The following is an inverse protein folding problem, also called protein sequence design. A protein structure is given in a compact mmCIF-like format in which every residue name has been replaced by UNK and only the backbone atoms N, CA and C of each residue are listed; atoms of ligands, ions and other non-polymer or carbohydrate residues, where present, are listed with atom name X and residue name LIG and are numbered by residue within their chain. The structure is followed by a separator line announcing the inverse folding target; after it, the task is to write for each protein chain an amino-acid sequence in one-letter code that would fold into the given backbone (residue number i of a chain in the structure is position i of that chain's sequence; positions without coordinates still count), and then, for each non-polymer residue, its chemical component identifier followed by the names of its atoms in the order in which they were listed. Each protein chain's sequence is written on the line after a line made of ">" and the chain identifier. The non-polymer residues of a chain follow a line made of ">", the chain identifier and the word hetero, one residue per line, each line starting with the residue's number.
data_IF_406870029130
#
_entry.id   IF_406870029130
#
_cell.length_a   1.000
_cell.length_b   1.000
_cell.length_c   1.000
_cell.angle_alpha   90.00
_cell.angle_beta   90.00
_cell.angle_gamma   90.00
#
_symmetry.space_group_name_H-M   'P 1'
#
loop_
_entity.id
_entity.type
_entity.pdbx_description
1 polymer ?
#
# COMPACT_ATOMS: atom_id res chain seq x y z
N UNK A 1 14.39 -19.83 -79.71
CA UNK A 1 14.34 -19.02 -78.90
C UNK A 1 13.03 -19.38 -77.67
N UNK A 2 12.00 -20.28 -77.99
CA UNK A 2 11.23 -20.60 -76.81
C UNK A 2 12.04 -21.28 -75.83
N UNK A 3 13.37 -21.93 -75.70
CA UNK A 3 14.21 -21.93 -74.45
C UNK A 3 14.68 -20.65 -73.49
N UNK A 4 14.45 -20.04 -74.09
CA UNK A 4 14.87 -18.19 -73.58
C UNK A 4 13.56 -17.90 -73.09
N UNK A 5 12.39 -17.80 -73.69
CA UNK A 5 11.05 -17.44 -73.07
C UNK A 5 10.81 -18.47 -71.32
N UNK A 6 11.05 -19.55 -71.88
CA UNK A 6 10.59 -20.42 -70.79
C UNK A 6 11.72 -20.37 -69.53
N UNK A 7 12.46 -19.70 -69.76
CA UNK A 7 14.16 -19.54 -68.49
C UNK A 7 13.22 -18.04 -68.55
N UNK A 8 12.83 -17.28 -68.83
CA UNK A 8 12.61 -15.35 -68.31
C UNK A 8 11.39 -15.75 -67.63
N UNK A 9 10.29 -16.64 -68.03
CA UNK A 9 8.94 -17.24 -67.11
C UNK A 9 9.34 -17.32 -65.99
N UNK A 10 10.30 -18.94 -66.18
CA UNK A 10 10.31 -19.42 -64.60
C UNK A 10 10.95 -18.07 -63.88
N UNK A 11 12.23 -17.35 -64.42
CA UNK A 11 12.94 -16.55 -63.22
C UNK A 11 11.71 -15.34 -63.41
N UNK A 12 11.18 -14.64 -64.29
CA UNK A 12 10.19 -13.96 -63.44
C UNK A 12 9.18 -14.75 -62.42
N UNK A 13 8.50 -15.89 -62.55
CA UNK A 13 7.74 -16.32 -61.09
C UNK A 13 9.12 -16.60 -60.12
N UNK A 14 9.81 -16.71 -59.70
CA UNK A 14 10.72 -16.69 -59.00
C UNK A 14 10.69 -15.11 -58.33
N UNK A 15 11.18 -14.22 -59.11
CA UNK A 15 11.25 -13.07 -58.54
C UNK A 15 10.27 -12.29 -58.35
N UNK A 16 8.92 -12.81 -58.47
CA UNK A 16 7.48 -12.67 -57.62
C UNK A 16 7.42 -13.11 -56.25
N UNK A 17 7.94 -14.07 -56.51
CA UNK A 17 7.91 -15.43 -55.30
C UNK A 17 8.31 -14.04 -54.33
N UNK A 18 10.04 -14.15 -54.80
CA UNK A 18 10.95 -13.15 -53.70
C UNK A 18 10.56 -12.45 -53.25
N UNK A 19 9.59 -11.11 -54.23
CA UNK A 19 9.72 -10.04 -53.91
C UNK A 19 8.00 -10.38 -53.02
N UNK A 20 7.26 -11.26 -52.83
CA UNK A 20 6.11 -11.36 -51.72
C UNK A 20 6.37 -11.93 -50.58
N UNK A 21 7.73 -12.78 -50.76
CA UNK A 21 8.24 -12.90 -49.43
C UNK A 21 8.65 -11.81 -48.62
N UNK A 22 9.66 -11.02 -49.08
CA UNK A 22 10.23 -9.94 -48.95
C UNK A 22 9.40 -8.84 -48.20
N UNK A 23 7.95 -8.74 -48.81
CA UNK A 23 6.83 -7.38 -48.56
C UNK A 23 6.47 -8.28 -47.34
N UNK A 24 6.25 -9.89 -47.19
CA UNK A 24 5.38 -10.40 -45.84
C UNK A 24 6.15 -10.16 -44.89
N UNK A 25 7.85 -10.05 -45.04
CA UNK A 25 8.72 -10.12 -44.30
C UNK A 25 8.75 -8.88 -43.64
N UNK A 26 8.56 -8.03 -44.49
CA UNK A 26 8.73 -6.65 -43.82
C UNK A 26 7.52 -6.14 -43.30
N UNK A 27 6.00 -6.46 -43.43
CA UNK A 27 4.94 -6.54 -43.06
C UNK A 27 4.91 -7.36 -41.45
N UNK A 28 5.22 -8.27 -41.13
CA UNK A 28 5.52 -9.31 -40.45
C UNK A 28 6.89 -8.40 -39.02
N UNK A 29 7.83 -7.10 -39.57
CA UNK A 29 8.87 -7.11 -38.71
C UNK A 29 8.01 -5.21 -38.10
N UNK A 30 6.73 -4.98 -39.14
CA UNK A 30 6.09 -3.37 -38.87
C UNK A 30 4.76 -4.22 -37.76
N UNK A 31 4.47 -4.82 -38.12
CA UNK A 31 2.98 -5.82 -37.04
C UNK A 31 3.80 -5.98 -36.07
N UNK A 32 5.09 -6.52 -35.77
CA UNK A 32 6.07 -6.48 -34.62
C UNK A 32 6.18 -5.47 -33.64
N UNK A 33 6.83 -4.79 -34.42
CA UNK A 33 6.69 -3.01 -33.53
C UNK A 33 5.68 -2.66 -33.36
N UNK A 34 4.76 -2.35 -33.96
CA UNK A 34 3.22 -1.86 -33.40
C UNK A 34 2.95 -2.46 -32.43
N UNK A 35 2.79 -3.72 -32.28
CA UNK A 35 2.59 -4.31 -31.08
C UNK A 35 3.71 -4.34 -29.75
N UNK A 36 5.08 -4.33 -30.20
CA UNK A 36 5.86 -3.86 -29.38
C UNK A 36 5.37 -2.32 -28.44
N UNK A 37 5.66 -1.45 -29.36
CA UNK A 37 4.83 -0.13 -28.81
C UNK A 37 3.81 -0.08 -28.42
N UNK A 38 2.29 -0.96 -28.62
CA UNK A 38 1.43 -0.75 -27.79
C UNK A 38 1.62 -1.91 -26.73
N UNK A 39 2.20 -2.71 -26.66
CA UNK A 39 2.60 -3.25 -25.35
C UNK A 39 3.34 -2.58 -24.22
N UNK A 40 4.44 -1.73 -24.91
CA UNK A 40 5.04 -0.78 -24.27
C UNK A 40 4.61 0.04 -23.48
N UNK A 41 3.38 0.91 -24.26
CA UNK A 41 3.11 1.92 -23.44
C UNK A 41 1.88 1.77 -22.90
N UNK A 42 0.88 0.13 -22.81
CA UNK A 42 0.05 -0.37 -22.10
C UNK A 42 0.88 -0.44 -20.61
N UNK A 43 2.29 -1.27 -21.02
CA UNK A 43 2.77 -1.72 -19.81
C UNK A 43 3.31 -0.44 -18.63
N UNK A 44 3.91 0.52 -19.65
CA UNK A 44 4.17 1.98 -19.07
C UNK A 44 2.62 2.84 -18.48
N UNK A 45 2.15 2.68 -18.84
CA UNK A 45 0.13 2.85 -18.76
C UNK A 45 0.46 2.07 -17.43
N UNK A 46 0.13 1.25 -16.97
CA UNK A 46 -0.64 0.17 -16.08
C UNK A 46 0.77 0.32 -14.94
N UNK A 47 1.87 0.57 -14.48
CA UNK A 47 2.78 0.74 -14.00
C UNK A 47 3.13 2.28 -13.80
N UNK A 48 2.66 3.38 -14.68
CA UNK A 48 2.67 4.46 -14.02
C UNK A 48 0.94 4.74 -13.02
N UNK A 49 0.32 4.08 -13.53
CA UNK A 49 -1.08 3.75 -12.54
C UNK A 49 -1.05 3.18 -11.44
N UNK A 50 -0.34 2.05 -10.87
CA UNK A 50 0.40 1.56 -10.06
C UNK A 50 1.15 2.33 -8.99
N UNK A 51 1.74 3.11 -9.90
CA UNK A 51 3.32 3.89 -8.86
C UNK A 51 1.70 5.43 -8.83
N UNK A 52 1.12 6.07 -9.25
CA UNK A 52 0.10 6.85 -8.51
C UNK A 52 -0.05 6.69 -7.52
N UNK A 53 -0.68 5.66 -7.26
CA UNK A 53 -1.56 5.14 -6.06
C UNK A 53 -0.84 5.09 -4.86
N UNK A 54 0.95 5.25 -5.04
CA UNK A 54 1.40 5.05 -3.50
C UNK A 54 2.76 6.53 -3.38
N UNK A 55 2.56 7.13 -4.99
CA UNK A 55 3.41 7.98 -5.45
C UNK A 55 3.23 9.47 -4.93
N UNK A 56 1.22 9.34 -4.72
CA UNK A 56 0.74 10.69 -4.38
C UNK A 56 1.27 10.65 -2.81
N UNK A 57 1.54 9.68 -1.95
CA UNK A 57 2.05 9.41 -0.35
C UNK A 57 3.74 10.53 -0.36
N UNK A 58 4.27 11.38 -1.18
CA UNK A 58 5.17 12.22 -0.76
C UNK A 58 4.63 14.11 -0.74
N UNK A 59 5.84 13.93 0.15
CA UNK A 59 5.80 15.70 1.30
C UNK A 59 5.96 15.52 2.80
N UNK A 60 5.92 16.48 3.27
CA UNK A 60 5.99 16.74 4.46
C UNK A 60 5.03 16.65 5.94
N UNK A 61 3.76 17.08 4.85
CA UNK A 61 2.78 16.94 5.62
C UNK A 61 1.47 15.57 5.62
N UNK A 62 2.10 14.60 5.52
CA UNK A 62 1.50 13.03 5.77
C UNK A 62 1.07 12.87 7.04
N UNK A 63 -0.23 12.88 7.01
CA UNK A 63 -0.78 12.39 8.04
C UNK A 63 -1.16 11.15 8.55
N UNK A 64 -0.86 10.32 9.75
CA UNK A 64 -1.16 8.47 10.25
C UNK A 64 -2.26 8.35 9.20
N UNK A 65 -3.22 8.91 9.36
CA UNK A 65 -4.48 7.91 9.06
C UNK A 65 -3.80 7.50 7.38
N UNK A 66 -3.47 8.45 6.25
CA UNK A 66 -2.80 8.34 5.03
C UNK A 66 -2.07 6.95 4.91
N UNK A 67 -0.91 7.03 5.58
CA UNK A 67 -0.04 6.09 6.35
C UNK A 67 -0.67 4.39 6.51
N UNK A 68 -1.84 4.50 7.58
CA UNK A 68 -2.74 3.43 7.95
C UNK A 68 -2.96 2.98 6.40
N UNK A 69 -4.15 3.92 5.40
CA UNK A 69 -4.34 3.55 4.38
C UNK A 69 -3.47 3.12 3.46
N UNK A 70 -1.96 3.42 3.55
CA UNK A 70 -0.96 3.03 2.16
C UNK A 70 -0.50 1.75 2.54
N UNK A 71 -0.12 1.35 4.08
CA UNK A 71 -0.31 -0.17 4.43
C UNK A 71 -1.36 -0.94 4.44
N UNK A 72 -2.30 -0.63 4.27
CA UNK A 72 -3.48 -1.69 3.86
C UNK A 72 -3.69 -2.23 2.46
N UNK A 73 -3.20 -1.18 1.66
CA UNK A 73 -2.81 -1.20 0.20
C UNK A 73 -1.82 -2.12 -0.07
N UNK A 74 -0.56 -2.05 0.54
CA UNK A 74 0.56 -2.65 0.40
C UNK A 74 0.56 -3.88 0.50
N UNK A 75 -0.44 -4.19 1.93
CA UNK A 75 -0.68 -5.85 2.26
C UNK A 75 -1.50 -6.20 1.52
N UNK A 76 -2.24 -5.39 1.39
CA UNK A 76 -3.42 -6.02 -0.12
C UNK A 76 -2.72 -6.80 -1.33
N UNK A 77 -1.75 -5.42 -1.78
CA UNK A 77 -1.14 -6.21 -3.09
C UNK A 77 0.06 -7.15 -2.92
N UNK A 78 0.62 -7.12 -1.79
CA UNK A 78 1.67 -8.52 -1.10
C UNK A 78 0.49 -9.67 -0.94
N UNK A 79 -0.53 -9.76 -0.83
CA UNK A 79 -1.42 -11.15 -0.38
C UNK A 79 -1.56 -11.57 -1.58
N UNK A 80 -1.07 -10.87 -2.84
CA UNK A 80 -1.70 -11.48 -4.31
C UNK A 80 -0.35 -11.82 -5.00
N UNK A 81 0.92 -12.16 -4.09
CA UNK A 81 2.03 -12.64 -4.39
C UNK A 81 1.79 -13.69 -5.33
N UNK A 82 0.85 -14.56 -4.92
CA UNK A 82 1.14 -16.27 -5.13
C UNK A 82 -0.19 -16.02 -6.57
N UNK A 83 -0.83 -15.07 -7.21
CA UNK A 83 -2.20 -15.46 -7.88
C UNK A 83 -1.71 -15.56 -9.37
N UNK A 84 -1.40 -16.02 -10.47
CA UNK A 84 -1.41 -16.44 -11.94
C UNK A 84 -1.86 -14.91 -12.30
N UNK A 85 -0.76 -13.84 -12.78
CA UNK A 85 -1.10 -12.71 -13.93
C UNK A 85 -1.75 -13.88 -15.06
N UNK A 86 -3.10 -13.33 -15.02
CA UNK A 86 -3.62 -14.16 -16.38
C UNK A 86 -3.72 -13.35 -17.02
N UNK A 87 -3.00 -14.14 -18.34
CA UNK A 87 -2.56 -14.04 -19.87
C UNK A 87 -1.99 -12.49 -19.97
N UNK A 88 -0.58 -12.36 -19.97
CA UNK A 88 0.11 -11.26 -20.40
C UNK A 88 -0.13 -10.00 -20.33
N UNK A 89 -1.39 -9.47 -19.88
CA UNK A 89 -1.66 -8.44 -19.51
C UNK A 89 -1.94 -7.40 -18.61
N UNK A 90 -1.44 -7.57 -17.33
CA UNK A 90 -0.92 -7.24 -15.75
C UNK A 90 0.83 -7.10 -16.08
N UNK A 91 1.26 -5.60 -16.16
CA UNK A 91 2.58 -5.29 -15.95
C UNK A 91 2.95 -4.84 -14.97
N UNK A 92 2.10 -4.82 -13.73
CA UNK A 92 2.44 -4.51 -12.48
C UNK A 92 3.03 -6.01 -11.99
N UNK A 93 4.46 -6.08 -11.76
CA UNK A 93 5.21 -7.39 -11.00
C UNK A 93 4.59 -8.25 -9.65
N UNK A 94 3.71 -8.95 -9.54
CA UNK A 94 3.36 -9.35 -8.03
C UNK A 94 4.01 -10.25 -7.45
N UNK A 95 5.37 -10.37 -8.05
CA UNK A 95 5.79 -11.11 -6.98
C UNK A 95 6.95 -10.32 -5.91
N UNK A 96 7.05 -9.30 -6.60
CA UNK A 96 7.89 -8.07 -5.61
C UNK A 96 6.97 -8.21 -4.51
N UNK A 97 7.37 -7.56 -3.00
CA UNK A 97 7.17 -7.09 -2.11
C UNK A 97 6.99 -5.85 -1.74
N UNK A 98 6.33 -4.81 -1.55
CA UNK A 98 6.21 -3.59 -1.25
C UNK A 98 5.91 -3.66 0.56
N UNK A 99 6.85 -2.63 0.16
CA UNK A 99 7.49 -2.33 1.96
C UNK A 99 7.33 -0.97 2.40
N UNK A 100 6.34 -0.34 3.36
CA UNK A 100 6.13 0.27 3.90
C UNK A 100 6.50 0.76 5.36
N UNK A 101 7.89 1.29 5.21
CA UNK A 101 8.43 1.85 6.61
C UNK A 101 8.42 3.32 7.13
N UNK A 102 8.53 2.66 8.47
CA UNK A 102 8.05 3.87 9.41
C UNK A 102 9.19 3.88 10.57
N UNK A 103 9.87 5.14 10.60
CA UNK A 103 10.66 5.64 11.64
C UNK A 103 10.51 6.44 12.73
N UNK A 104 11.89 6.64 13.36
CA UNK A 104 11.52 7.69 14.81
C UNK A 104 10.55 7.30 15.39
N UNK A 105 9.70 6.49 15.39
CA UNK A 105 8.72 5.65 15.91
C UNK A 105 9.67 5.40 17.66
N UNK A 106 10.12 5.84 18.28
CA UNK A 106 10.23 5.47 19.35
C UNK A 106 10.39 7.25 20.14
N UNK A 107 10.29 8.72 19.22
CA UNK A 107 10.00 9.65 19.83
C UNK A 107 8.79 9.66 19.77
N UNK A 108 8.13 9.25 18.57
CA UNK A 108 6.07 8.65 19.09
C UNK A 108 5.84 8.40 20.58
N UNK A 109 6.61 7.07 20.57
CA UNK A 109 6.07 6.26 21.83
C UNK A 109 6.36 6.20 22.84
N UNK A 110 7.40 7.53 22.56
CA UNK A 110 8.25 8.18 24.19
C UNK A 110 7.28 9.77 24.85
N UNK A 111 6.54 9.64 23.58
CA UNK A 111 5.34 11.16 23.76
C UNK A 111 3.62 10.78 23.78
N UNK A 112 3.47 9.38 23.11
CA UNK A 112 2.13 8.83 23.10
C UNK A 112 1.83 7.46 23.41
N UNK A 113 3.17 6.88 23.88
CA UNK A 113 3.01 5.81 23.95
C UNK A 113 2.21 5.28 25.16
N UNK A 114 1.81 4.44 25.64
CA UNK A 114 0.73 3.71 26.96
C UNK A 114 1.98 3.03 27.86
N UNK A 115 3.28 2.67 27.41
CA UNK A 115 4.25 2.30 28.45
C UNK A 115 3.75 1.13 28.90
N UNK A 116 2.45 0.11 28.19
CA UNK A 116 2.31 -1.16 28.91
C UNK A 116 2.94 -2.19 27.84
N UNK A 117 3.44 -3.39 28.65
CA UNK A 117 3.92 -4.52 27.68
C UNK A 117 2.96 -5.51 26.89
N UNK A 118 1.64 -5.16 26.89
CA UNK A 118 0.99 -5.64 26.27
C UNK A 118 -0.04 -5.27 25.21
N UNK A 119 0.53 -4.39 24.51
CA UNK A 119 -0.07 -3.31 23.70
C UNK A 119 0.16 -2.92 22.36
N UNK A 120 0.07 -2.13 21.96
CA UNK A 120 0.20 -2.01 20.58
C UNK A 120 1.29 -1.31 20.56
N UNK A 121 2.16 -1.38 19.65
CA UNK A 121 3.91 -0.91 19.41
C UNK A 121 4.67 -1.02 20.91
N UNK A 122 3.81 -2.03 21.98
CA UNK A 122 5.16 -2.99 22.90
C UNK A 122 6.63 -3.41 22.86
N UNK A 123 6.86 -3.84 21.20
CA UNK A 123 8.13 -3.80 21.31
C UNK A 123 9.07 -2.81 21.04
N UNK A 124 8.72 -1.28 21.16
CA UNK A 124 9.06 -0.05 21.28
C UNK A 124 10.13 0.08 19.79
N UNK A 125 9.63 -0.47 19.27
CA UNK A 125 10.99 -0.94 17.59
C UNK A 125 10.79 0.89 17.52
N UNK A 126 11.85 1.63 16.68
CA UNK A 126 12.31 2.84 16.17
C UNK A 126 12.30 2.67 14.69
N UNK A 127 11.88 1.63 14.22
CA UNK A 127 11.60 1.38 12.91
C UNK A 127 10.85 0.22 12.53
N UNK A 128 9.85 0.33 11.91
CA UNK A 128 9.11 -0.61 11.54
C UNK A 128 9.04 -0.90 10.52
N UNK A 129 9.27 -2.29 9.77
CA UNK A 129 9.00 -1.97 8.07
C UNK A 129 8.07 -3.39 8.15
N UNK A 130 6.93 -3.00 6.70
CA UNK A 130 5.46 -3.60 7.19
C UNK A 130 5.63 -4.18 5.49
N UNK A 131 4.76 -5.58 5.69
CA UNK A 131 5.01 -6.26 4.42
C UNK A 131 3.92 -7.22 4.62
N UNK A 132 3.49 -7.33 5.58
CA UNK A 132 2.49 -8.53 6.24
C UNK A 132 1.58 -8.04 6.50
N UNK A 133 0.03 -8.77 6.98
CA UNK A 133 -0.90 -8.08 7.78
C UNK A 133 -0.39 -8.46 8.87
N UNK A 134 0.29 -9.65 9.12
CA UNK A 134 0.58 -10.16 10.44
C UNK A 134 1.50 -9.20 11.11
N UNK A 135 2.38 -8.39 10.52
CA UNK A 135 2.87 -7.02 11.52
C UNK A 135 2.25 -6.09 12.36
N UNK A 136 2.97 -5.41 12.95
CA UNK A 136 2.57 -4.99 14.04
C UNK A 136 1.94 -4.07 14.16
N UNK A 137 2.05 -2.83 12.92
CA UNK A 137 0.78 -1.75 12.41
C UNK A 137 -0.34 -2.22 11.84
N UNK A 138 -0.38 -3.41 10.76
CA UNK A 138 -1.95 -3.98 10.38
C UNK A 138 -2.54 -4.90 11.45
N UNK A 139 -1.94 -5.38 12.14
CA UNK A 139 -2.54 -6.00 13.42
C UNK A 139 -2.87 -5.27 14.43
N UNK A 140 -2.57 -3.81 14.70
CA UNK A 140 -3.07 -2.31 15.24
C UNK A 140 -4.19 -2.12 14.54
N UNK A 141 -4.68 -1.85 13.54
CA UNK A 141 -5.27 -1.50 12.67
C UNK A 141 -6.54 -2.65 12.35
N UNK A 142 -6.38 -3.73 12.80
CA UNK A 142 -7.91 -4.80 12.43
C UNK A 142 -8.03 -5.13 13.81
N UNK A 143 -7.58 -4.47 15.30
CA UNK A 143 -7.95 -4.52 16.42
C UNK A 143 -8.84 -3.31 16.33
N UNK A 144 -7.95 -2.23 16.21
CA UNK A 144 -8.81 -1.11 16.76
C UNK A 144 -10.22 -0.53 16.07
N UNK A 145 -10.09 -1.37 14.51
CA UNK A 145 -11.57 -1.11 13.50
C UNK A 145 -12.36 -1.78 14.01
N UNK A 146 -12.05 -2.93 15.00
CA UNK A 146 -13.25 -4.11 15.51
C UNK A 146 -13.60 -3.41 16.79
N UNK A 147 -12.69 -2.33 17.29
CA UNK A 147 -12.74 -1.59 18.53
C UNK A 147 -13.89 -0.49 18.46
N UNK A 148 -13.37 0.16 16.97
CA UNK A 148 -14.40 1.09 16.53
C UNK A 148 -16.02 0.62 16.18
N UNK A 149 -15.91 -0.37 15.54
CA UNK A 149 -17.17 -1.15 15.41
C UNK A 149 -17.98 -1.31 16.44
N UNK A 150 -17.14 -2.03 17.29
CA UNK A 150 -17.94 -2.53 18.55
C UNK A 150 -18.59 -1.66 19.39
N UNK A 151 -17.82 -0.18 19.57
CA UNK A 151 -18.13 0.53 20.87
C UNK A 151 -18.17 1.83 20.18
N UNK A 152 -18.47 2.08 18.49
CA UNK A 152 -18.74 3.42 18.19
C UNK A 152 -17.26 4.06 18.28
N UNK A 153 -16.74 4.52 17.23
CA UNK A 153 -15.40 5.36 16.68
C UNK A 153 -16.22 6.86 17.67
N UNK A 154 -17.40 7.56 17.84
CA UNK A 154 -17.51 8.69 18.59
C UNK A 154 -17.00 8.27 19.96
N UNK A 155 -17.83 7.23 20.71
CA UNK A 155 -17.80 7.05 21.99
C UNK A 155 -16.20 6.73 22.12
N UNK A 156 -15.42 6.16 21.75
CA UNK A 156 -13.96 5.93 21.83
C UNK A 156 -13.14 6.96 21.87
N UNK A 157 -13.27 7.86 20.84
CA UNK A 157 -13.20 9.49 20.80
C UNK A 157 -13.31 9.86 22.16
N UNK A 158 -14.54 10.23 22.34
CA UNK A 158 -15.07 11.38 23.34
C UNK A 158 -14.14 10.62 25.00
N UNK A 159 -13.96 8.95 24.90
CA UNK A 159 -13.58 8.78 26.04
C UNK A 159 -11.82 9.20 26.17
N UNK A 160 -11.36 8.79 25.10
CA UNK A 160 -9.96 9.40 24.81
C UNK A 160 -9.63 10.75 24.95
N UNK A 161 -10.36 11.67 24.68
CA UNK A 161 -10.14 12.74 24.81
C UNK A 161 -10.55 13.44 26.22
N UNK A 162 -11.21 12.50 27.25
CA UNK A 162 -11.57 12.88 28.24
C UNK A 162 -10.74 11.37 29.54
N UNK A 163 -9.55 11.26 29.02
CA UNK A 163 -8.89 9.69 29.76
C UNK A 163 -8.94 10.33 30.99
N UNK A 164 -8.39 11.38 31.16
CA UNK A 164 -7.35 11.70 32.41
C UNK A 164 -8.97 11.73 33.65
N UNK A 165 -9.95 12.31 33.08
CA UNK A 165 -11.19 12.73 33.91
C UNK A 165 -11.51 11.99 34.40
N UNK A 166 -11.65 10.87 33.64
CA UNK A 166 -12.47 9.65 33.49
C UNK A 166 -11.83 7.97 34.37
N UNK A 167 -10.59 7.91 34.08
CA UNK A 167 -9.85 7.04 33.93
C UNK A 167 -8.35 7.28 35.63
N UNK A 168 -8.18 8.58 35.54
CA UNK A 168 -6.94 8.53 36.24
C UNK A 168 -7.72 9.58 37.46
N UNK A 169 -8.50 10.13 37.59
CA UNK A 169 -8.83 10.93 38.49
C UNK A 169 -10.26 11.09 38.82
N UNK A 170 -10.85 9.95 38.23
CA UNK A 170 -12.48 9.27 38.69
C UNK A 170 -13.32 11.07 38.84
N UNK A 171 -12.97 11.93 38.09
CA UNK A 171 -13.54 13.07 38.06
C UNK A 171 -15.35 12.91 37.33
N UNK A 172 -15.27 12.10 36.22
CA UNK A 172 -16.60 11.30 35.54
C UNK A 172 -16.54 10.70 35.11
N UNK A 173 -17.39 9.88 34.98
CA UNK A 173 -17.92 8.65 34.73
C UNK A 173 -17.62 8.58 33.31
N UNK A 174 -17.61 6.95 32.39
CA UNK A 174 -18.21 6.55 31.26
C UNK A 174 -19.36 6.88 30.88
N UNK A 175 -20.55 7.05 31.93
CA UNK A 175 -21.84 7.30 31.08
C UNK A 175 -21.78 8.53 31.19
N UNK A 176 -21.30 10.07 31.84
CA UNK A 176 -21.04 11.16 31.58
C UNK A 176 -20.61 11.89 30.19
N UNK A 177 -19.45 11.00 29.93
CA UNK A 177 -18.37 11.25 28.93
C UNK A 177 -19.77 10.80 27.31
N UNK A 178 -20.25 9.12 27.17
CA UNK A 178 -20.88 8.84 26.25
C UNK A 178 -22.30 8.93 26.56
N UNK A 179 -23.06 9.15 27.51
CA UNK A 179 -24.88 9.14 27.53
C UNK A 179 -25.30 7.92 27.83
N UNK A 180 -24.37 7.14 27.70
CA UNK A 180 -24.82 5.25 27.94
C UNK A 180 -23.86 4.92 28.93
N UNK A 181 -24.40 3.32 30.38
CA UNK A 181 -23.74 2.78 30.81
C UNK A 181 -22.94 1.98 30.30
N UNK A 182 -21.93 1.43 29.88
CA UNK A 182 -21.24 0.46 29.11
C UNK A 182 -20.15 -0.26 29.72
N UNK A 183 -20.41 -1.04 30.84
CA UNK A 183 -19.20 -1.81 31.82
C UNK A 183 -18.46 -2.46 31.13
N UNK A 184 -18.23 -2.54 29.76
CA UNK A 184 -16.81 -3.32 28.54
C UNK A 184 -16.21 -1.98 28.81
N UNK A 185 -16.45 -0.77 29.26
CA UNK A 185 -15.56 0.54 28.81
C UNK A 185 -15.25 1.34 30.32
N UNK A 186 -15.69 0.42 31.48
CA UNK A 186 -15.20 0.60 32.79
C UNK A 186 -14.02 -0.37 33.27
N UNK A 187 -13.53 0.29 34.48
CA UNK A 187 -12.66 -0.11 35.15
C UNK A 187 -11.21 -0.55 34.21
N UNK A 188 -10.60 -1.47 35.05
CA UNK A 188 -8.80 -1.63 34.44
C UNK A 188 -9.33 -1.56 32.97
N UNK A 189 -10.09 -2.74 32.59
CA UNK A 189 -10.43 -3.16 31.16
C UNK A 189 -10.27 -1.92 30.06
N UNK A 190 -11.53 -1.12 30.88
CA UNK A 190 -11.97 0.23 29.92
C UNK A 190 -10.95 1.17 29.91
N UNK A 191 -10.17 0.99 30.73
CA UNK A 191 -9.03 2.01 31.04
C UNK A 191 -7.99 1.79 29.88
N UNK A 192 -7.88 0.39 29.94
CA UNK A 192 -6.76 -0.17 29.18
C UNK A 192 -7.21 -0.25 27.25
N UNK A 193 -8.06 -0.21 27.30
CA UNK A 193 -9.23 -0.36 26.16
C UNK A 193 -8.75 1.77 25.40
N UNK A 194 -8.84 2.09 26.33
CA UNK A 194 -9.28 3.75 25.87
C UNK A 194 -8.13 4.28 26.00
N UNK A 195 -6.58 3.17 26.78
CA UNK A 195 -5.57 4.41 26.88
C UNK A 195 -4.67 3.47 25.25
N UNK A 196 -5.11 2.47 24.69
CA UNK A 196 -4.66 1.82 23.51
C UNK A 196 -5.16 2.56 22.50
N UNK A 197 -6.13 3.01 22.12
CA UNK A 197 -7.41 3.54 21.75
C UNK A 197 -6.63 4.88 21.36
N UNK A 198 -6.42 5.66 22.59
CA UNK A 198 -5.56 7.36 22.51
C UNK A 198 -4.61 7.45 21.71
N UNK A 199 -3.61 6.21 22.03
CA UNK A 199 -2.38 6.06 21.68
C UNK A 199 -2.55 5.90 19.63
N UNK A 200 -3.48 4.97 19.49
CA UNK A 200 -3.93 5.04 18.05
C UNK A 200 -4.07 6.04 17.29
N UNK A 201 -5.14 6.78 18.08
CA UNK A 201 -5.94 8.09 17.88
C UNK A 201 -4.75 9.07 17.33
N UNK A 202 -3.57 9.10 18.50
CA UNK A 202 -2.43 9.77 18.13
C UNK A 202 -1.49 9.91 17.09
N UNK A 203 -1.52 8.22 17.00
CA UNK A 203 -0.85 7.86 15.46
C UNK A 203 -1.70 8.39 14.37
N UNK A 204 -2.86 8.60 14.40
CA UNK A 204 -3.85 8.64 13.44
C UNK A 204 -3.42 10.38 12.93
N UNK A 205 -3.65 11.20 13.77
CA UNK A 205 -3.72 12.31 14.02
C UNK A 205 -2.07 13.15 13.54
N UNK A 206 -1.25 12.45 13.96
CA UNK A 206 0.51 12.60 14.16
C UNK A 206 0.59 12.96 12.15
N UNK A 207 1.93 13.33 12.26
CA UNK A 207 2.23 13.80 10.98
C UNK A 207 3.44 13.25 10.76
N UNK A 208 3.90 13.12 9.55
CA UNK A 208 4.92 12.27 9.09
C UNK A 208 5.46 13.22 7.68
N UNK A 209 6.47 13.21 7.65
CA UNK A 209 7.61 12.92 6.17
C UNK A 209 7.59 12.04 5.07
N UNK A 210 7.36 12.10 4.07
CA UNK A 210 8.06 11.17 3.42
C UNK A 210 9.49 11.11 3.42
N UNK A 211 10.65 10.27 3.18
CA UNK A 211 12.19 10.36 3.02
C UNK A 211 12.65 9.34 2.26
N UNK A 212 12.25 8.53 1.88
CA UNK A 212 12.82 8.21 0.44
C UNK A 212 11.75 6.89 -0.29
N UNK A 213 11.78 6.64 -1.04
CA UNK A 213 11.05 5.81 -2.40
C UNK A 213 12.12 4.86 -2.84
N UNK A 214 11.66 3.72 -3.06
CA UNK A 214 12.30 2.41 -3.55
C UNK A 214 11.52 2.22 -4.97
N UNK A 215 12.53 1.45 -5.31
CA UNK A 215 12.10 1.18 -7.47
C UNK A 215 12.56 -0.45 -7.47
N UNK A 216 11.79 -1.10 -8.04
CA UNK A 216 12.74 -2.14 -8.93
C UNK A 216 12.26 -1.81 -10.16
N UNK A 217 12.94 -1.52 -11.17
CA UNK A 217 12.80 -1.13 -12.33
C UNK A 217 11.41 0.15 -12.25
N UNK A 218 10.72 0.24 -13.24
CA UNK A 218 10.35 1.32 -13.04
C UNK A 218 8.97 1.36 -12.24
N UNK A 219 8.86 0.03 -10.66
CA UNK A 219 7.97 -0.13 -10.10
C UNK A 219 8.26 0.56 -8.77
N UNK A 220 7.39 1.39 -8.07
CA UNK A 220 7.54 1.10 -6.68
C UNK A 220 7.27 0.12 -5.63
N UNK A 221 8.96 -0.20 -4.83
CA UNK A 221 8.47 -1.25 -4.19
C UNK A 221 8.52 -0.85 -2.43
N UNK A 222 8.96 0.44 -2.08
CA UNK A 222 8.74 0.60 -0.91
C UNK A 222 8.86 2.18 -0.42
N UNK A 223 8.26 2.46 0.40
CA UNK A 223 7.78 4.37 0.85
C UNK A 223 8.96 4.10 2.28
N UNK A 224 9.36 4.77 2.93
CA UNK A 224 9.46 5.31 4.02
C UNK A 224 9.38 6.69 4.44
N UNK A 225 8.53 6.66 5.87
CA UNK A 225 7.98 7.86 6.54
C UNK A 225 8.87 7.95 8.22
N UNK A 226 9.30 9.21 8.08
CA UNK A 226 9.53 9.37 9.25
C UNK A 226 8.52 10.18 10.36
N UNK A 227 8.04 9.91 11.30
CA UNK A 227 7.62 10.73 12.13
C UNK A 227 8.10 12.35 12.44
N UNK A 228 6.85 13.05 12.76
CA UNK A 228 7.36 14.49 12.87
C UNK A 228 6.42 14.98 14.29
N UNK A 229 7.65 15.67 15.25
CA UNK A 229 6.83 15.89 16.45
C UNK A 229 6.22 17.08 16.49
#
# INVERSE_FOLDING_TARGET
>A
MENASKALLMAGGMLIALLVIGALLLAFNQIGDYEKGKSSMVKSSQVADFNKEFGKYSGDDIKGYDILTLINKAVDFNSRKDTPTQDGTNYVDYSKTMTITITNMKTFIAKHGTGDSDEWLKDKQDVYAITSANDMIPKGIETFTGLENTYKIQRLRSLSANYESVYEKNEKSVKDIIGVDDDRLKGDKGKKIIKQYREYSEFKSSTFKSTDTQYSGDQIIGLTFEYVN
#
